data_IF_098311144992
#
_entry.id   IF_098311144992
#
_cell.length_a   1.000
_cell.length_b   1.000
_cell.length_c   1.000
_cell.angle_alpha   90.00
_cell.angle_beta   90.00
_cell.angle_gamma   90.00
#
_symmetry.space_group_name_H-M   'P 1'
#
loop_
_entity.id
_entity.type
_entity.pdbx_description
1 polymer ?
#
# COMPACT_ATOMS: atom_id res chain seq x y z
N UNK A 1 8.71 -3.62 5.56
CA UNK A 1 9.85 -4.43 5.02
C UNK A 1 9.44 -4.86 3.98
N UNK A 2 10.15 -5.83 2.66
CA UNK A 2 9.88 -6.52 2.20
C UNK A 2 10.20 -7.67 2.03
N UNK A 3 9.21 -8.19 1.46
CA UNK A 3 9.27 -10.18 2.15
C UNK A 3 9.77 -11.19 1.13
N UNK A 4 10.30 -12.38 1.01
CA UNK A 4 10.68 -13.19 0.03
C UNK A 4 9.89 -13.02 -1.51
N UNK A 5 8.30 -13.27 -1.51
CA UNK A 5 8.12 -13.21 -2.43
C UNK A 5 7.97 -12.05 -3.86
N UNK A 6 8.41 -11.91 -4.99
CA UNK A 6 8.28 -10.82 -5.86
C UNK A 6 7.59 -11.26 -6.95
N UNK A 7 7.94 -10.37 -7.71
CA UNK A 7 8.11 -10.58 -9.26
C UNK A 7 8.77 -10.41 -10.05
N UNK A 8 8.93 -11.48 -11.22
CA UNK A 8 10.48 -11.79 -12.11
C UNK A 8 9.83 -11.33 -13.48
N UNK A 9 11.01 -11.06 -13.90
CA UNK A 9 10.39 -10.76 -15.58
C UNK A 9 11.53 -10.29 -16.65
N UNK A 10 11.61 -11.58 -17.03
CA UNK A 10 12.36 -11.71 -18.23
C UNK A 10 12.62 -11.02 -19.61
N UNK A 11 13.22 -10.05 -19.82
CA UNK A 11 13.29 -9.71 -20.78
C UNK A 11 14.08 -9.91 -22.29
N UNK A 12 13.84 -9.35 -23.13
CA UNK A 12 14.49 -9.56 -24.22
C UNK A 12 14.22 -7.66 -25.35
N UNK A 13 15.39 -7.44 -26.16
CA UNK A 13 14.65 -6.47 -26.79
C UNK A 13 14.46 -6.72 -28.36
N UNK A 14 13.32 -6.53 -29.10
CA UNK A 14 13.03 -6.20 -30.07
C UNK A 14 13.00 -4.88 -31.06
N UNK A 15 12.96 -5.31 -32.13
CA UNK A 15 13.38 -4.11 -33.31
C UNK A 15 11.59 -4.03 -34.24
N UNK A 16 10.85 -4.27 -33.38
CA UNK A 16 9.16 -3.88 -34.13
C UNK A 16 8.03 -3.02 -33.32
N UNK A 17 8.76 -2.66 -32.52
CA UNK A 17 8.34 -1.09 -31.81
C UNK A 17 7.11 -1.75 -30.83
N UNK A 18 7.00 -2.80 -30.37
CA UNK A 18 5.78 -3.66 -29.86
C UNK A 18 6.09 -4.17 -28.40
N UNK A 19 5.62 -3.94 -27.41
CA UNK A 19 5.48 -4.41 -25.77
C UNK A 19 5.04 -5.86 -26.12
N UNK A 20 5.35 -6.81 -25.90
CA UNK A 20 4.66 -8.34 -25.78
C UNK A 20 4.90 -8.80 -24.73
N UNK A 21 3.94 -8.74 -24.03
CA UNK A 21 3.98 -9.86 -22.66
C UNK A 21 3.29 -11.18 -22.60
N UNK A 22 3.98 -11.82 -21.94
CA UNK A 22 3.29 -13.19 -22.00
C UNK A 22 3.46 -13.11 -19.81
N UNK A 23 2.28 -14.28 -19.25
CA UNK A 23 2.52 -14.38 -18.06
C UNK A 23 2.76 -16.12 -18.15
N UNK A 24 4.03 -16.66 -17.08
CA UNK A 24 3.86 -17.97 -16.72
C UNK A 24 2.81 -18.65 -16.33
N UNK A 25 1.90 -18.03 -15.50
CA UNK A 25 0.79 -18.18 -15.59
C UNK A 25 -0.34 -18.00 -16.38
N UNK A 26 -1.20 -19.49 -16.68
CA UNK A 26 -2.41 -19.21 -17.95
C UNK A 26 -3.44 -18.87 -17.16
N UNK A 27 -3.30 -18.32 -16.15
CA UNK A 27 -4.67 -17.08 -15.78
C UNK A 27 -4.37 -15.78 -16.37
N UNK A 28 -3.26 -15.63 -16.57
CA UNK A 28 -3.11 -14.21 -17.01
C UNK A 28 -3.27 -14.18 -18.50
N UNK A 29 -3.80 -14.21 -19.36
CA UNK A 29 -3.58 -13.70 -20.90
C UNK A 29 -2.65 -12.99 -21.11
N UNK A 30 -1.52 -13.64 -22.27
CA UNK A 30 -0.68 -12.65 -22.91
C UNK A 30 -1.65 -11.33 -23.66
N UNK A 31 -0.55 -10.44 -23.74
CA UNK A 31 -0.87 -9.29 -24.29
C UNK A 31 -0.22 -8.40 -25.34
N UNK A 32 -0.80 -7.95 -25.70
CA UNK A 32 0.54 -6.89 -27.25
C UNK A 32 0.12 -5.45 -27.30
N UNK A 33 0.98 -4.67 -27.70
CA UNK A 33 0.61 -3.23 -27.88
C UNK A 33 1.87 -2.04 -28.50
N UNK A 34 1.62 -1.41 -29.10
CA UNK A 34 2.95 -0.15 -29.63
C UNK A 34 2.69 0.34 -28.47
N UNK A 35 4.40 1.28 -28.12
CA UNK A 35 4.37 1.58 -27.43
C UNK A 35 3.87 3.39 -27.10
N UNK A 36 3.39 3.65 -28.80
CA UNK A 36 2.46 5.02 -28.65
C UNK A 36 1.25 4.60 -28.42
N UNK A 37 0.47 3.41 -28.23
CA UNK A 37 -0.48 2.93 -27.76
C UNK A 37 -0.79 2.92 -25.99
N UNK A 38 -0.06 2.93 -25.67
CA UNK A 38 0.15 2.53 -24.35
C UNK A 38 -0.83 3.18 -23.30
N UNK A 39 -1.11 4.49 -23.70
CA UNK A 39 -2.04 5.49 -22.15
C UNK A 39 -3.56 5.04 -22.94
N UNK A 40 -3.74 4.62 -24.13
CA UNK A 40 -5.28 4.46 -24.70
C UNK A 40 -5.31 2.77 -24.16
N UNK A 41 -4.34 1.80 -23.91
CA UNK A 41 -4.30 0.44 -23.08
C UNK A 41 -5.02 0.44 -21.89
N UNK A 42 -4.35 1.55 -21.26
CA UNK A 42 -4.18 1.70 -19.77
C UNK A 42 -5.61 2.03 -19.78
N UNK A 43 -6.56 3.65 -20.33
CA UNK A 43 -7.58 4.18 -20.24
C UNK A 43 -8.71 3.11 -20.70
N UNK A 44 -8.63 2.27 -21.24
CA UNK A 44 -9.72 1.29 -21.49
C UNK A 44 -10.16 0.89 -20.73
N UNK A 45 -11.53 1.39 -20.62
CA UNK A 45 -12.39 1.13 -18.80
C UNK A 45 -13.10 -0.56 -19.14
N UNK A 46 -13.35 -0.77 -20.87
CA UNK A 46 -14.75 -1.93 -21.41
C UNK A 46 -13.57 -3.38 -20.57
N UNK A 47 -12.14 -3.30 -20.71
CA UNK A 47 -11.36 -4.01 -20.23
C UNK A 47 -11.34 -3.81 -18.47
N UNK A 48 -11.85 -4.23 -18.03
CA UNK A 48 -11.19 -4.35 -16.75
C UNK A 48 -9.70 -3.72 -15.89
N UNK A 49 -9.55 -3.68 -14.61
CA UNK A 49 -7.77 -3.59 -14.33
C UNK A 49 -7.01 -4.56 -15.16
N UNK A 50 -6.91 -5.33 -15.64
CA UNK A 50 -6.00 -6.88 -16.33
C UNK A 50 -4.69 -6.71 -16.16
N UNK A 51 -4.00 -7.46 -15.60
CA UNK A 51 -2.75 -7.40 -15.28
C UNK A 51 -1.60 -6.84 -16.15
N UNK A 52 -2.01 -6.81 -17.12
CA UNK A 52 -1.16 -5.93 -18.25
C UNK A 52 -0.87 -4.60 -18.15
N UNK A 53 -2.43 -3.29 -17.72
CA UNK A 53 -2.03 -2.82 -17.30
C UNK A 53 -1.14 -1.87 -16.20
N UNK A 54 -0.91 -2.74 -15.23
CA UNK A 54 -0.35 -2.15 -14.32
C UNK A 54 1.59 -2.74 -14.87
N UNK A 55 1.70 -3.11 -15.67
CA UNK A 55 2.72 -3.19 -16.65
C UNK A 55 2.98 -2.52 -17.53
N UNK A 56 1.76 -2.00 -18.19
CA UNK A 56 1.87 -1.05 -18.35
C UNK A 56 2.27 0.76 -18.13
N UNK A 57 1.29 0.48 -16.60
CA UNK A 57 1.88 1.94 -16.26
C UNK A 57 3.28 2.02 -15.58
N UNK A 58 3.92 1.17 -15.32
CA UNK A 58 5.11 1.36 -15.17
C UNK A 58 5.76 1.72 -16.39
N UNK A 59 5.45 0.99 -17.70
CA UNK A 59 6.40 1.43 -18.61
C UNK A 59 6.71 3.02 -19.05
N UNK A 60 4.73 3.06 -18.92
CA UNK A 60 4.48 4.42 -19.03
C UNK A 60 5.18 5.87 -18.62
N UNK A 61 5.22 5.50 -17.19
CA UNK A 61 5.98 6.15 -15.97
C UNK A 61 7.48 6.28 -16.22
N UNK A 62 8.13 5.25 -16.67
CA UNK A 62 9.44 5.10 -17.16
C UNK A 62 9.84 5.97 -18.50
N UNK A 63 9.01 5.95 -19.13
CA UNK A 63 9.07 6.92 -20.32
C UNK A 63 9.14 8.13 -20.55
N UNK A 64 8.30 8.78 -19.53
CA UNK A 64 8.24 9.86 -18.83
C UNK A 64 9.01 10.67 -18.84
N UNK A 65 10.76 9.86 -18.32
CA UNK A 65 11.61 10.37 -17.41
C UNK A 65 13.15 10.18 -18.43
N UNK A 66 12.95 9.05 -19.25
CA UNK A 66 13.74 8.38 -20.19
C UNK A 66 13.80 9.48 -21.30
N UNK A 67 14.95 10.12 -21.95
CA UNK A 67 15.31 10.52 -23.53
C UNK A 67 14.66 9.60 -24.62
N UNK A 68 13.89 10.15 -25.13
CA UNK A 68 12.75 9.70 -26.57
C UNK A 68 14.13 8.98 -27.58
N UNK A 69 15.41 9.21 -27.29
CA UNK A 69 16.86 8.58 -28.32
C UNK A 69 17.00 7.07 -27.43
N UNK A 70 16.76 7.21 -26.42
CA UNK A 70 16.89 5.89 -25.30
C UNK A 70 16.09 5.15 -25.51
N UNK A 71 14.74 5.21 -25.91
CA UNK A 71 13.53 4.31 -25.90
C UNK A 71 13.99 3.04 -26.66
N UNK A 72 13.75 1.65 -26.18
CA UNK A 72 13.52 0.53 -26.55
C UNK A 72 13.03 0.50 -27.90
N UNK A 73 13.37 -0.01 -28.82
CA UNK A 73 12.47 -0.28 -30.08
C UNK A 73 11.53 -1.90 -30.25
N UNK A 74 11.05 -1.83 -28.77
CA UNK A 74 10.48 -3.40 -28.67
C UNK A 74 11.27 -4.07 -27.93
N UNK A 75 9.97 -4.47 -27.35
CA UNK A 75 10.28 -5.33 -26.04
C UNK A 75 9.37 -6.53 -25.65
N UNK A 76 10.36 -7.86 -25.49
CA UNK A 76 9.69 -9.48 -24.82
C UNK A 76 9.83 -9.58 -23.93
N UNK A 77 8.46 -9.79 -23.08
CA UNK A 77 8.99 -9.65 -21.62
C UNK A 77 8.04 -10.90 -20.99
N UNK A 78 8.52 -11.91 -20.08
CA UNK A 78 7.75 -12.96 -19.71
C UNK A 78 7.88 -12.67 -18.49
N UNK A 79 6.60 -12.65 -17.49
CA UNK A 79 6.36 -11.78 -16.12
C UNK A 79 6.01 -13.54 -15.26
N UNK A 80 6.81 -13.37 -14.61
CA UNK A 80 6.45 -14.34 -13.32
C UNK A 80 6.22 -13.56 -12.03
N UNK A 81 5.91 -14.35 -10.90
CA UNK A 81 5.23 -13.61 -9.79
C UNK A 81 4.53 -15.06 -8.71
N UNK A 82 4.95 -14.54 -7.54
CA UNK A 82 4.43 -15.77 -6.06
C UNK A 82 4.15 -14.72 -5.19
N UNK A 83 3.87 -13.71 -5.06
CA UNK A 83 3.29 -13.09 -4.41
C UNK A 83 1.65 -13.04 -4.36
N UNK A 84 1.43 -13.46 -3.15
CA UNK A 84 -0.41 -14.02 -3.04
C UNK A 84 -1.06 -12.53 -3.48
N UNK A 85 -1.97 -12.32 -5.29
CA UNK A 85 -2.42 -11.62 -5.51
C UNK A 85 -3.45 -11.35 -5.15
N UNK A 86 -3.76 -9.35 -4.93
CA UNK A 86 -5.26 -8.56 -3.92
C UNK A 86 -5.31 -9.41 -2.77
N UNK A 87 -4.03 -9.37 -2.13
CA UNK A 87 -4.10 -10.25 -0.56
C UNK A 87 -3.49 -8.90 0.42
N UNK A 88 -3.28 -7.83 -0.46
CA UNK A 88 -2.58 -6.77 0.29
C UNK A 88 -1.25 -6.43 0.82
N UNK A 89 -0.77 -7.21 0.19
CA UNK A 89 1.45 -7.85 -0.31
C UNK A 89 1.70 -6.74 -1.57
N UNK A 90 1.09 -5.93 -1.98
CA UNK A 90 1.33 -4.97 -3.08
C UNK A 90 1.80 -5.99 -4.39
N UNK A 91 1.40 -7.24 -4.67
CA UNK A 91 1.49 -7.64 -5.88
C UNK A 91 1.61 -6.37 -7.38
N UNK A 92 1.01 -5.45 -7.41
CA UNK A 92 0.36 -4.39 -8.40
C UNK A 92 1.81 -3.67 -8.61
N UNK A 93 2.12 -2.91 -6.91
CA UNK A 93 3.10 -2.23 -6.98
C UNK A 93 4.74 -3.45 -7.43
N UNK A 94 4.93 -4.07 -7.69
CA UNK A 94 6.28 -4.96 -7.00
C UNK A 94 5.91 -5.12 -8.98
N UNK A 95 4.90 -5.58 -9.70
CA UNK A 95 4.81 -5.52 -11.06
C UNK A 95 5.41 -4.07 -12.29
N UNK A 96 4.60 -3.23 -11.52
CA UNK A 96 4.98 -1.43 -11.88
C UNK A 96 6.44 -1.51 -12.20
N UNK A 97 6.96 -1.34 -10.14
CA UNK A 97 8.38 -1.01 -10.11
C UNK A 97 8.82 -1.96 -11.07
N UNK A 98 8.73 -3.23 -11.18
CA UNK A 98 9.60 -4.00 -12.35
C UNK A 98 9.13 -3.70 -13.10
N UNK A 99 8.44 -3.56 -13.87
CA UNK A 99 8.19 -2.33 -15.34
C UNK A 99 9.18 -1.20 -15.32
N UNK A 100 8.88 -0.42 -14.56
CA UNK A 100 9.98 1.03 -14.31
C UNK A 100 11.51 0.68 -14.22
N UNK A 101 11.88 -0.44 -13.24
CA UNK A 101 13.31 -0.65 -13.46
C UNK A 101 14.00 -1.35 -14.70
N UNK A 102 12.87 -2.09 -15.55
CA UNK A 102 13.45 -2.99 -17.13
C UNK A 102 13.58 -1.61 -18.17
N UNK A 103 12.33 -0.56 -18.07
CA UNK A 103 12.56 0.27 -19.03
C UNK A 103 13.82 1.03 -18.89
N UNK A 104 14.07 1.59 -17.46
CA UNK A 104 15.09 2.34 -17.47
C UNK A 104 16.32 1.77 -17.51
N UNK A 105 16.37 0.42 -17.18
CA UNK A 105 17.86 -0.08 -17.56
C UNK A 105 18.21 -0.91 -19.46
N UNK A 106 16.89 -1.06 -19.67
CA UNK A 106 17.05 -1.42 -20.66
C UNK A 106 16.98 0.00 -21.28
N UNK A 107 16.94 1.58 -21.21
CA UNK A 107 17.02 2.67 -21.76
C UNK A 107 18.49 3.12 -21.63
N UNK A 108 19.89 2.33 -20.40
CA UNK A 108 20.68 2.43 -20.10
C UNK A 108 20.89 3.72 -19.07
N UNK A 109 19.63 4.15 -19.30
CA UNK A 109 19.47 5.38 -18.22
C UNK A 109 19.75 5.26 -16.83
N UNK A 110 20.38 6.16 -15.98
CA UNK A 110 20.77 5.82 -14.86
C UNK A 110 20.15 6.73 -13.86
N UNK A 111 19.12 6.05 -12.84
CA UNK A 111 18.34 7.07 -11.72
C UNK A 111 18.62 5.78 -10.88
N UNK A 112 18.62 6.98 -9.43
CA UNK A 112 18.62 6.00 -7.84
C UNK A 112 17.75 5.26 -7.84
N UNK A 113 18.11 4.12 -6.62
CA UNK A 113 16.35 3.64 -6.30
C UNK A 113 15.24 4.86 -5.50
N UNK A 114 15.61 5.87 -5.20
CA UNK A 114 14.61 6.69 -4.69
C UNK A 114 14.14 7.32 -5.73
N UNK A 115 14.45 7.75 -6.79
CA UNK A 115 13.93 7.87 -8.07
C UNK A 115 12.88 7.26 -8.78
N UNK A 116 13.32 5.53 -8.64
CA UNK A 116 12.55 4.86 -9.40
C UNK A 116 11.40 4.24 -8.61
N UNK A 117 11.77 4.42 -7.02
CA UNK A 117 10.34 4.27 -6.30
C UNK A 117 9.03 5.87 -6.41
N UNK A 118 9.94 6.77 -6.33
CA UNK A 118 9.21 7.85 -6.74
C UNK A 118 8.41 8.10 -8.00
N UNK A 119 8.96 7.49 -9.10
CA UNK A 119 7.86 7.35 -10.55
C UNK A 119 7.19 5.82 -10.60
N UNK A 120 7.55 4.80 -9.92
CA UNK A 120 6.83 3.76 -9.85
C UNK A 120 5.42 4.02 -8.93
N UNK A 121 5.32 4.91 -7.85
CA UNK A 121 4.29 5.77 -7.16
C UNK A 121 3.88 6.27 -7.88
N UNK A 122 4.03 7.12 -9.08
CA UNK A 122 3.41 7.86 -9.84
C UNK A 122 2.64 7.25 -10.62
N UNK A 123 3.32 6.31 -11.68
CA UNK A 123 2.94 5.61 -12.39
C UNK A 123 1.80 4.69 -11.79
N UNK A 124 1.52 3.93 -10.83
CA UNK A 124 1.11 3.32 -10.61
C UNK A 124 -0.77 3.92 -10.32
N UNK A 125 -0.67 5.17 -10.14
CA UNK A 125 -2.13 5.81 -10.36
C UNK A 125 -2.62 6.07 -11.64
N UNK A 126 -1.76 5.78 -13.04
CA UNK A 126 -2.72 5.82 -14.13
C UNK A 126 -3.43 4.90 -13.95
N UNK A 127 -3.37 3.38 -13.18
CA UNK A 127 -4.72 2.22 -13.22
C UNK A 127 -6.06 2.97 -12.25
N UNK A 128 -5.72 4.37 -12.04
CA UNK A 128 -6.73 4.92 -11.38
C UNK A 128 -7.11 4.84 -9.71
N UNK A 129 -6.42 4.14 -9.11
CA UNK A 129 -5.81 4.26 -7.56
C UNK A 129 -5.22 5.23 -7.10
N UNK A 130 -5.47 6.39 -6.11
CA UNK A 130 -5.07 7.19 -5.40
C UNK A 130 -3.87 6.71 -4.34
N UNK A 131 -3.24 5.80 -5.11
CA UNK A 131 -2.37 5.13 -4.10
C UNK A 131 -0.77 6.15 -3.06
N UNK A 132 -0.36 5.91 -2.23
CA UNK A 132 0.86 6.57 -1.75
C UNK A 132 1.96 5.83 -2.33
N UNK A 133 3.10 6.00 -1.60
CA UNK A 133 4.42 5.66 -1.90
C UNK A 133 4.98 4.66 -1.36
N UNK A 134 4.61 3.54 -0.22
CA UNK A 134 4.94 2.90 0.59
C UNK A 134 5.41 1.77 -0.11
N UNK A 135 4.44 1.01 -0.99
CA UNK A 135 4.96 -0.22 -1.68
C UNK A 135 5.73 -0.20 -2.68
N UNK A 136 5.93 1.11 -3.20
CA UNK A 136 6.90 0.86 -4.50
C UNK A 136 8.61 1.50 -3.06
N UNK A 137 8.33 2.61 -2.37
CA UNK A 137 9.83 2.75 -1.63
C UNK A 137 9.95 1.68 -0.91
N UNK A 138 9.37 0.03 -1.07
CA UNK A 138 9.82 -0.73 0.20
C UNK A 138 10.09 -1.80 -0.68
N UNK A 139 9.85 -1.88 -2.40
CA UNK A 139 10.19 -2.55 -3.40
C UNK A 139 11.58 -2.51 -3.80
N UNK A 140 11.92 -0.82 -3.74
CA UNK A 140 13.37 -0.71 -4.43
C UNK A 140 14.73 -0.73 -2.70
N UNK A 141 13.96 0.01 -1.80
CA UNK A 141 14.81 0.27 -0.81
C UNK A 141 14.87 -0.82 0.05
N UNK A 142 14.21 -1.63 0.15
CA UNK A 142 14.24 -3.09 1.25
C UNK A 142 15.86 -3.28 0.80
N UNK A 143 16.13 -3.68 2.44
CA UNK A 143 17.53 -4.21 2.69
C UNK A 143 17.25 -5.69 3.28
N UNK A 144 18.11 -6.79 2.81
CA UNK A 144 18.40 -7.95 4.11
C UNK A 144 18.41 -7.55 5.33
N UNK A 145 17.43 -8.58 6.11
CA UNK A 145 17.71 -8.34 8.04
C UNK A 145 17.31 -7.02 8.25
N UNK A 146 16.61 -5.73 7.70
CA UNK A 146 16.25 -4.77 8.48
C UNK A 146 14.99 -4.68 7.75
N UNK A 147 14.19 -4.13 8.74
CA UNK A 147 13.12 -2.86 8.29
C UNK A 147 13.23 -1.63 8.00
N UNK A 148 12.20 -0.92 7.67
CA UNK A 148 12.41 0.44 7.35
C UNK A 148 11.13 1.33 7.49
N UNK A 149 11.74 2.45 7.98
CA UNK A 149 10.88 3.56 8.66
C UNK A 149 11.24 4.27 7.17
N UNK A 150 9.64 4.62 6.48
CA UNK A 150 9.82 5.55 5.10
C UNK A 150 8.74 7.10 5.19
N UNK A 151 10.00 7.62 5.01
CA UNK A 151 9.47 9.12 5.18
C UNK A 151 9.37 9.54 3.67
N UNK A 152 8.28 10.83 3.89
CA UNK A 152 7.96 11.20 2.09
C UNK A 152 8.06 12.72 2.10
N UNK A 153 8.63 13.42 1.53
CA UNK A 153 8.83 14.99 1.16
C UNK A 153 9.66 14.96 1.58
N UNK A 154 10.82 14.73 1.63
CA UNK A 154 11.34 13.59 0.55
C UNK A 154 11.32 12.42 0.77
N UNK A 155 11.72 11.67 -0.30
CA UNK A 155 11.27 10.13 0.35
C UNK A 155 12.83 9.89 0.87
N UNK A 156 12.95 9.19 2.26
CA UNK A 156 14.03 8.54 3.28
C UNK A 156 13.63 7.29 3.64
N UNK A 157 14.30 6.44 3.75
CA UNK A 157 14.64 5.33 4.17
C UNK A 157 15.54 4.96 5.37
N UNK A 158 15.05 4.86 6.50
CA UNK A 158 15.84 4.87 7.85
C UNK A 158 15.32 2.96 7.78
N UNK A 159 17.06 2.28 7.69
CA UNK A 159 16.78 1.26 9.19
C UNK A 159 16.03 1.00 10.35
N UNK A 160 15.20 -0.14 10.47
CA UNK A 160 14.78 -0.02 12.14
C UNK A 160 14.90 -1.86 12.28
N UNK A 161 15.54 -1.70 13.25
CA UNK A 161 16.26 -3.00 13.66
C UNK A 161 15.25 -3.72 14.58
N UNK A 162 14.84 -4.45 13.89
CA UNK A 162 13.75 -5.39 15.24
C UNK A 162 14.34 -6.76 15.92
N UNK A 163 13.56 -6.61 17.15
CA UNK A 163 14.26 -7.91 18.00
C UNK A 163 14.68 -8.82 17.41
N UNK A 164 15.88 -9.78 17.99
CA UNK A 164 16.39 -10.89 17.44
C UNK A 164 15.40 -12.23 17.19
N UNK A 165 14.51 -12.13 18.66
CA UNK A 165 13.91 -12.98 18.58
C UNK A 165 12.13 -12.95 18.35
N UNK A 166 11.92 -11.63 17.11
CA UNK A 166 10.42 -11.42 16.31
C UNK A 166 10.97 -12.30 15.25
N UNK A 167 9.29 -13.09 15.14
CA UNK A 167 9.12 -13.26 13.73
C UNK A 167 8.06 -12.95 13.48
N UNK A 168 7.60 -12.27 12.21
CA UNK A 168 6.25 -11.66 11.68
C UNK A 168 5.83 -13.21 10.62
N UNK A 169 4.49 -13.64 10.82
CA UNK A 169 4.07 -14.37 10.09
C UNK A 169 2.90 -13.73 9.64
N UNK A 170 2.63 -14.11 7.98
CA UNK A 170 1.72 -13.36 6.98
C UNK A 170 0.88 -14.83 7.14
N UNK A 171 -0.87 -14.11 7.31
CA UNK A 171 -1.59 -15.27 6.62
C UNK A 171 -2.65 -14.60 5.92
N UNK A 172 -3.29 -15.22 5.15
CA UNK A 172 -3.97 -14.57 3.75
C UNK A 172 -5.74 -15.25 4.57
N UNK A 173 -6.74 -14.06 4.28
CA UNK A 173 -8.09 -14.33 4.77
C UNK A 173 -9.11 -15.11 4.23
N UNK A 174 -8.11 -15.21 3.18
CA UNK A 174 -9.46 -15.90 1.64
C UNK A 174 -10.20 -14.97 1.28
N UNK A 175 -10.28 -13.88 1.40
CA UNK A 175 -11.08 -13.00 1.03
C UNK A 175 -10.15 -11.72 0.05
N UNK A 176 -10.50 -12.04 -1.28
CA UNK A 176 -9.08 -11.38 -2.10
C UNK A 176 -10.07 -10.02 -2.49
N UNK A 177 -9.55 -8.66 -2.59
CA UNK A 177 -10.06 -7.52 -2.35
C UNK A 177 -9.03 -6.79 -4.12
N UNK A 178 -9.18 -6.03 -5.06
CA UNK A 178 -8.84 -5.45 -5.93
C UNK A 178 -9.28 -4.42 -5.89
N UNK A 179 -8.36 -3.74 -5.58
CA UNK A 179 -8.34 -1.54 -5.21
C UNK A 179 -8.74 -1.09 -6.29
N UNK A 180 -8.03 -1.51 -7.47
CA UNK A 180 -8.61 -0.91 -8.60
C UNK A 180 -9.91 -1.19 -9.53
N UNK A 181 -10.81 -1.98 -8.49
CA UNK A 181 -11.89 -2.57 -9.28
C UNK A 181 -13.00 -1.53 -8.89
N UNK A 182 -12.93 -0.77 -7.52
CA UNK A 182 -13.41 -0.77 -6.12
C UNK A 182 -12.99 0.68 -5.90
N UNK A 183 -14.41 1.81 -5.58
CA UNK A 183 -13.90 3.10 -5.26
C UNK A 183 -13.92 3.25 -3.40
N UNK A 184 -13.32 2.17 -2.93
CA UNK A 184 -13.35 2.34 -1.58
C UNK A 184 -11.85 2.74 -0.68
N UNK A 185 -10.95 2.58 -1.34
CA UNK A 185 -9.50 2.84 -1.48
C UNK A 185 -9.51 4.31 -1.56
N UNK A 186 -10.11 4.97 -2.89
CA UNK A 186 -10.16 6.48 -3.25
C UNK A 186 -11.02 7.17 -2.03
N UNK A 187 -11.86 6.49 -1.88
CA UNK A 187 -12.88 7.22 -0.64
C UNK A 187 -12.15 7.71 -0.02
N UNK A 188 -11.12 6.42 1.03
CA UNK A 188 -10.83 7.04 1.91
C UNK A 188 -9.58 8.21 2.03
N UNK A 189 -8.85 8.44 0.72
CA UNK A 189 -8.43 9.11 0.04
C UNK A 189 -8.87 10.67 0.10
N UNK A 190 -10.07 10.53 -0.47
CA UNK A 190 -10.62 11.64 -0.23
C UNK A 190 -11.62 12.18 0.88
N UNK A 191 -11.91 11.70 1.92
CA UNK A 191 -12.06 11.87 3.28
C UNK A 191 -10.95 12.14 3.54
N UNK A 192 -9.84 11.75 3.93
CA UNK A 192 -8.39 12.56 4.38
C UNK A 192 -8.27 13.78 3.87
N UNK A 193 -8.35 13.91 2.59
CA UNK A 193 -8.14 15.64 1.90
C UNK A 193 -8.93 16.14 2.28
N UNK A 194 -10.12 16.06 2.66
CA UNK A 194 -11.44 17.04 2.81
C UNK A 194 -11.49 17.03 3.88
N UNK A 195 -11.11 16.21 5.19
CA UNK A 195 -10.44 16.07 6.69
C UNK A 195 -9.77 17.54 6.34
N UNK A 196 -8.44 17.35 5.71
CA UNK A 196 -7.67 18.16 5.82
C UNK A 196 -7.90 19.48 5.33
N UNK A 197 -8.63 19.96 4.53
CA UNK A 197 -9.21 20.72 4.13
C UNK A 197 -10.27 21.93 4.77
N UNK A 198 -10.80 21.12 5.97
CA UNK A 198 -11.78 21.51 6.73
C UNK A 198 -11.35 22.21 7.84
N UNK A 199 -10.03 21.15 8.12
CA UNK A 199 -9.78 22.02 9.46
C UNK A 199 -8.61 22.99 8.78
N UNK A 200 -7.92 22.99 8.01
CA UNK A 200 -7.20 24.41 7.00
C UNK A 200 -8.29 25.21 6.81
N UNK A 201 -9.34 25.41 6.90
CA UNK A 201 -10.44 26.44 7.08
C UNK A 201 -11.00 26.76 8.15
N UNK A 202 -11.58 26.40 9.23
CA UNK A 202 -11.27 26.44 10.69
C UNK A 202 -10.38 27.16 11.01
N UNK A 203 -9.28 26.57 10.58
CA UNK A 203 -7.86 27.08 11.85
C UNK A 203 -7.28 28.56 10.85
N UNK A 204 -8.11 29.33 10.04
CA UNK A 204 -7.94 30.04 8.89
C UNK A 204 -6.67 30.27 8.10
N UNK A 205 -6.06 28.73 7.65
CA UNK A 205 -5.09 28.45 7.02
C UNK A 205 -5.69 28.35 5.28
N UNK A 206 -4.90 28.69 4.40
CA UNK A 206 -5.50 28.58 2.93
C UNK A 206 -5.50 27.11 2.64
N UNK A 207 -6.76 26.39 2.55
CA UNK A 207 -7.06 25.10 2.29
C UNK A 207 -7.41 24.81 1.14
N UNK A 208 -7.38 25.75 0.02
CA UNK A 208 -7.10 25.49 -1.54
C UNK A 208 -5.92 24.49 -1.83
N UNK A 209 -4.81 24.72 -1.23
CA UNK A 209 -3.46 24.04 -1.59
C UNK A 209 -3.38 23.14 -0.41
N UNK A 210 -4.04 22.48 0.23
CA UNK A 210 -3.80 21.36 1.01
C UNK A 210 -4.74 20.31 0.34
N UNK A 211 -3.59 19.27 0.57
CA UNK A 211 -3.74 17.92 -0.06
C UNK A 211 -3.96 16.67 0.83
N UNK A 212 -3.00 16.98 2.22
CA UNK A 212 -2.71 15.91 3.05
C UNK A 212 -2.81 16.67 4.30
N UNK A 213 -3.21 15.83 5.28
CA UNK A 213 -3.25 15.92 6.53
C UNK A 213 -1.72 16.44 7.35
N UNK A 214 -0.96 15.69 7.15
CA UNK A 214 0.47 16.24 7.45
C UNK A 214 0.50 17.56 6.92
N UNK A 215 -0.07 18.06 5.80
CA UNK A 215 0.40 19.52 5.60
C UNK A 215 -0.32 20.74 6.18
N UNK A 216 -1.09 20.39 7.06
CA UNK A 216 -1.63 21.12 8.12
C UNK A 216 -1.41 20.67 9.37
N UNK A 217 -0.75 19.64 9.82
CA UNK A 217 -0.04 19.66 10.72
C UNK A 217 1.53 20.39 11.04
N UNK A 218 2.02 20.43 10.27
CA UNK A 218 2.95 21.02 9.42
C UNK A 218 2.77 22.80 9.11
N UNK A 219 1.38 23.17 9.10
CA UNK A 219 1.40 24.52 8.87
C UNK A 219 1.06 25.19 10.57
N UNK A 220 0.30 24.55 10.95
CA UNK A 220 -0.28 24.62 12.10
C UNK A 220 1.03 24.61 13.23
N UNK A 221 2.13 23.83 12.97
CA UNK A 221 3.10 23.65 13.73
C UNK A 221 2.76 22.57 15.19
N UNK A 222 2.20 21.71 14.85
CA UNK A 222 1.33 20.84 16.34
C UNK A 222 2.30 19.46 15.80
N UNK A 223 2.01 19.05 17.49
CA UNK A 223 2.42 17.61 17.48
C UNK A 223 1.26 16.16 16.70
N UNK A 224 1.54 15.31 16.94
CA UNK A 224 0.63 14.38 16.52
C UNK A 224 -0.69 14.42 17.39
N UNK A 225 -0.63 14.17 19.10
CA UNK A 225 -0.83 14.29 19.87
C UNK A 225 -2.17 15.26 19.93
N UNK A 226 -1.63 16.84 19.67
CA UNK A 226 -2.37 18.29 19.46
C UNK A 226 -3.10 18.21 18.40
N UNK A 227 -2.86 17.35 17.03
CA UNK A 227 -3.50 17.39 16.07
C UNK A 227 -5.06 16.52 16.00
N UNK A 228 -4.54 15.21 17.28
CA UNK A 228 -6.00 14.93 17.73
C UNK A 228 -6.77 15.74 18.52
N UNK A 229 -6.48 16.38 19.47
CA UNK A 229 -7.50 17.20 19.88
C UNK A 229 -7.53 18.56 18.90
N UNK A 230 -7.28 19.00 18.24
CA UNK A 230 -7.77 19.84 16.94
C UNK A 230 -9.34 19.07 16.00
N UNK A 231 -8.80 17.58 15.75
CA UNK A 231 -9.79 17.17 15.32
C UNK A 231 -11.22 16.93 15.97
N UNK A 232 -10.51 16.29 16.97
CA UNK A 232 -12.31 16.36 18.12
C UNK A 232 -12.97 18.14 18.30
N UNK A 233 -12.58 18.70 18.43
CA UNK A 233 -12.72 19.86 18.79
C UNK A 233 -13.38 20.77 17.27
N UNK A 234 -12.81 20.48 15.98
CA UNK A 234 -13.45 20.90 14.27
C UNK A 234 -14.01 20.35 13.75
N UNK A 235 -13.58 18.76 13.84
CA UNK A 235 -14.47 17.59 13.13
C UNK A 235 -15.88 17.19 13.89
N UNK A 236 -17.02 16.99 13.19
CA UNK A 236 -17.78 16.48 13.98
C UNK A 236 -18.11 14.83 13.18
N UNK A 237 -18.66 14.28 14.90
CA UNK A 237 -18.72 12.62 14.33
C UNK A 237 -19.50 12.01 12.82
N UNK A 238 -21.23 12.89 12.93
CA UNK A 238 -21.56 12.27 11.66
C UNK A 238 -20.89 12.20 10.27
N UNK A 239 -21.27 11.51 9.68
CA UNK A 239 -20.65 12.12 8.52
C UNK A 239 -21.49 13.22 7.47
N UNK A 240 -20.09 13.46 6.71
CA UNK A 240 -20.50 14.67 5.71
C UNK A 240 -21.43 14.23 4.75
N UNK A 241 -21.73 15.62 4.31
CA UNK A 241 -22.19 15.83 3.24
C UNK A 241 -21.31 16.90 2.17
N UNK A 242 -21.57 16.31 1.05
CA UNK A 242 -20.65 17.71 -0.30
C UNK A 242 -21.62 18.71 -0.13
N UNK A 243 -22.41 18.90 -0.09
CA UNK A 243 -23.41 20.51 0.00
C UNK A 243 -22.75 20.84 1.26
N UNK A 244 -22.54 20.25 2.46
CA UNK A 244 -22.29 20.64 3.87
C UNK A 244 -20.57 21.47 3.49
N UNK A 245 -20.19 20.10 3.02
CA UNK A 245 -18.54 20.67 2.70
C UNK A 245 -18.41 21.68 1.88
N UNK A 246 -18.83 22.00 0.94
CA UNK A 246 -18.73 22.98 0.22
C UNK A 246 -19.23 24.67 0.80
N UNK A 247 -20.28 24.22 1.57
CA UNK A 247 -20.67 25.09 2.51
C UNK A 247 -19.67 25.69 3.19
N UNK A 248 -19.17 24.64 4.07
CA UNK A 248 -18.20 24.60 5.74
C UNK A 248 -16.99 25.51 4.44
N UNK A 249 -16.44 25.23 3.43
CA UNK A 249 -15.31 25.87 2.72
C UNK A 249 -15.60 27.16 1.71
N UNK A 250 -16.77 27.42 1.83
CA UNK A 250 -16.86 28.37 0.98
C UNK A 250 -17.39 28.45 -0.48
N UNK A 251 -16.96 27.36 -1.01
CA UNK A 251 -16.59 27.23 -2.32
C UNK A 251 -17.85 26.34 -3.00
N UNK A 252 -17.98 26.45 -4.68
CA UNK A 252 -19.00 24.84 -4.90
C UNK A 252 -18.78 23.62 -4.76
N UNK A 253 -19.42 22.66 -5.48
CA UNK A 253 -19.16 21.26 -5.37
C UNK A 253 -18.14 21.05 -7.00
N UNK A 254 -18.72 21.98 -7.71
CA UNK A 254 -17.72 21.94 -9.00
C UNK A 254 -16.08 22.01 -8.82
N UNK A 255 -15.79 22.92 -8.26
CA UNK A 255 -14.25 23.07 -7.37
C UNK A 255 -14.10 22.22 -6.54
N UNK A 256 -14.68 22.06 -5.61
CA UNK A 256 -14.41 21.18 -4.98
C UNK A 256 -14.02 19.82 -5.53
N UNK A 257 -14.64 19.54 -6.80
CA UNK A 257 -14.44 17.89 -7.14
C UNK A 257 -13.25 17.83 -7.70
N UNK A 258 -12.95 19.00 -8.17
CA UNK A 258 -11.91 19.15 -8.92
C UNK A 258 -10.17 19.41 -8.18
N UNK A 259 -10.59 19.98 -6.96
CA UNK A 259 -9.09 20.26 -5.96
C UNK A 259 -9.27 19.03 -5.07
N UNK A 260 -10.06 18.15 -5.18
CA UNK A 260 -10.38 17.24 -3.54
C UNK A 260 -10.28 15.99 -4.09
N UNK A 261 -9.71 15.47 -5.51
CA UNK A 261 -10.32 14.35 -6.25
C UNK A 261 -11.44 13.60 -6.02
N UNK A 262 -12.61 14.23 -6.19
CA UNK A 262 -14.00 13.80 -6.19
C UNK A 262 -14.50 12.96 -7.47
N UNK A 263 -14.04 13.64 -8.83
CA UNK A 263 -14.45 13.24 -10.03
C UNK A 263 -15.30 12.04 -10.21
N UNK A 264 -14.94 10.88 -9.75
CA UNK A 264 -15.51 9.60 -9.15
C UNK A 264 -16.73 9.27 -8.32
N UNK A 265 -17.25 10.22 -7.47
CA UNK A 265 -18.12 10.09 -6.50
C UNK A 265 -19.18 10.91 -6.63
N UNK A 266 -20.87 10.51 -6.87
CA UNK A 266 -21.83 11.16 -7.05
C UNK A 266 -22.20 11.85 -5.83
N UNK A 267 -23.08 12.41 -5.97
CA UNK A 267 -23.58 13.70 -5.27
C UNK A 267 -24.07 13.17 -3.72
N UNK A 268 -24.61 11.82 -3.76
CA UNK A 268 -25.00 11.26 -2.40
C UNK A 268 -23.91 10.46 -1.49
N UNK A 269 -22.93 10.78 -2.74
CA UNK A 269 -22.10 9.85 -1.53
C UNK A 269 -21.25 11.02 -0.03
N UNK A 270 -21.71 10.52 1.22
CA UNK A 270 -20.89 10.90 2.31
C UNK A 270 -19.67 10.53 2.34
N UNK A 271 -19.01 11.45 3.86
CA UNK A 271 -17.88 11.60 4.22
C UNK A 271 -17.45 11.27 5.44
N UNK A 272 -17.16 10.59 6.12
CA UNK A 272 -16.44 10.14 7.07
C UNK A 272 -15.22 11.09 8.03
N UNK A 273 -14.82 12.57 7.96
CA UNK A 273 -13.92 13.19 7.75
C UNK A 273 -13.33 12.81 9.30
N UNK A 274 -13.79 13.31 10.81
CA UNK A 274 -13.24 12.78 11.59
C UNK A 274 -12.61 11.62 12.21
N UNK A 275 -13.26 10.45 11.78
CA UNK A 275 -12.68 9.33 11.94
C UNK A 275 -11.51 8.64 11.01
N UNK A 276 -11.61 9.53 9.48
CA UNK A 276 -10.21 8.77 8.51
C UNK A 276 -9.51 10.14 9.47
N UNK A 277 -9.37 10.88 10.10
CA UNK A 277 -8.00 11.99 10.48
C UNK A 277 -7.78 11.62 11.72
N UNK A 278 -8.50 11.09 12.73
CA UNK A 278 -7.98 10.46 13.31
C UNK A 278 -7.32 9.34 13.89
N UNK A 279 -7.78 7.98 12.53
CA UNK A 279 -7.13 6.99 12.61
C UNK A 279 -5.44 7.33 11.81
N UNK A 280 -5.60 8.18 10.94
CA UNK A 280 -4.19 8.89 10.46
C UNK A 280 -3.23 9.33 11.02
N UNK A 281 -3.58 10.27 12.33
CA UNK A 281 -2.71 10.74 13.10
C UNK A 281 -2.31 9.90 13.98
N UNK A 282 -3.51 9.02 14.48
CA UNK A 282 -3.06 7.59 15.83
C UNK A 282 -2.10 6.70 15.45
N UNK A 283 -2.10 6.29 14.04
CA UNK A 283 -1.09 5.28 13.40
C UNK A 283 0.03 6.02 12.94
N UNK A 284 0.23 7.47 12.55
CA UNK A 284 0.81 7.89 12.54
C UNK A 284 2.03 8.00 13.70
N UNK A 285 1.63 8.43 14.89
CA UNK A 285 2.25 8.36 16.32
C UNK A 285 2.77 6.73 16.75
N UNK A 286 1.91 5.69 16.32
CA UNK A 286 2.03 4.60 16.56
C UNK A 286 3.32 3.89 15.71
N UNK A 287 3.62 4.46 14.85
CA UNK A 287 4.60 4.36 14.04
C UNK A 287 5.84 4.46 14.38
N UNK A 288 5.86 5.83 15.03
CA UNK A 288 7.10 6.52 16.26
C UNK A 288 6.97 5.71 17.29
N UNK A 289 6.45 5.50 17.66
CA UNK A 289 6.28 4.76 18.73
C UNK A 289 7.04 3.17 18.54
N UNK A 290 6.78 2.91 17.72
CA UNK A 290 7.06 1.09 17.56
C UNK A 290 8.16 1.28 16.77
N UNK A 291 8.69 2.00 16.46
CA UNK A 291 10.15 2.72 15.67
C UNK A 291 10.99 2.69 17.21
N UNK A 292 10.19 3.62 18.23
CA UNK A 292 11.68 3.77 19.09
C UNK A 292 11.43 2.88 19.90
N UNK A 293 10.08 1.82 20.81
CA UNK A 293 10.50 0.47 21.11
C UNK A 293 11.08 -0.24 20.77
N UNK A 294 11.60 -0.61 19.20
CA UNK A 294 12.43 -1.53 18.42
C UNK A 294 13.29 -1.28 18.71
N UNK A 295 14.47 0.39 18.73
CA UNK A 295 15.33 0.34 18.70
C UNK A 295 15.77 0.67 20.94
N UNK A 296 14.87 0.75 21.57
CA UNK A 296 15.16 1.19 23.05
C UNK A 296 16.37 -0.01 23.95
N UNK A 297 17.44 0.24 23.71
CA UNK A 297 17.90 -1.24 24.71
C UNK A 297 17.41 -1.46 26.04
N UNK A 298 17.04 -0.41 26.56
CA UNK A 298 17.11 -0.33 27.59
C UNK A 298 15.43 -1.44 28.33
N UNK A 299 14.89 -1.73 27.39
CA UNK A 299 13.68 -2.69 27.57
C UNK A 299 14.01 -4.12 27.37
N UNK A 300 13.60 -4.79 28.11
CA UNK A 300 13.78 -6.42 27.99
C UNK A 300 12.98 -7.07 26.89
N UNK A 301 13.54 -7.74 26.13
CA UNK A 301 13.42 -8.49 24.59
C UNK A 301 11.97 -8.72 24.56
N UNK A 302 11.90 -9.12 25.73
CA UNK A 302 10.32 -10.13 25.53
C UNK A 302 8.80 -8.77 25.87
N UNK A 303 9.31 -7.99 26.65
CA UNK A 303 8.56 -6.75 26.89
C UNK A 303 8.34 -6.07 25.86
N UNK A 304 9.89 -5.64 25.00
CA UNK A 304 9.49 -4.96 23.68
C UNK A 304 8.49 -5.50 22.54
N UNK A 305 8.67 -6.97 22.85
CA UNK A 305 7.63 -7.54 21.70
C UNK A 305 5.86 -7.41 22.14
N UNK A 306 6.09 -7.63 23.04
CA UNK A 306 4.44 -7.79 24.10
C UNK A 306 3.64 -6.23 23.72
N UNK A 307 5.24 -4.79 23.91
CA UNK A 307 4.49 -4.16 23.63
C UNK A 307 4.38 -3.59 21.99
N UNK A 308 5.46 -3.83 21.03
CA UNK A 308 5.18 -3.77 19.17
C UNK A 308 3.87 -4.51 19.12
N UNK A 309 3.13 -6.38 19.61
CA UNK A 309 2.02 -6.51 19.45
C UNK A 309 1.03 -5.39 20.24
N UNK A 310 1.00 -4.89 21.10
CA UNK A 310 0.17 -4.28 21.91
C UNK A 310 -0.24 -3.19 20.82
N UNK A 311 0.74 -2.63 20.01
CA UNK A 311 0.76 -1.29 18.75
C UNK A 311 0.17 -1.94 17.91
N UNK A 312 0.35 -3.43 16.85
CA UNK A 312 -0.29 -3.84 15.65
C UNK A 312 -1.55 -4.22 15.77
N UNK A 313 -2.33 -4.63 17.42
CA UNK A 313 -3.18 -4.61 17.72
C UNK A 313 -4.06 -3.74 17.75
N UNK A 314 -3.61 -2.82 18.44
CA UNK A 314 -4.53 -1.09 18.62
C UNK A 314 -5.20 -0.69 17.39
N UNK A 315 -3.32 -0.65 16.70
CA UNK A 315 -3.21 -0.18 14.98
C UNK A 315 -4.60 -1.00 13.81
N UNK A 316 -4.94 -2.62 14.59
CA UNK A 316 -5.73 -3.25 13.86
C UNK A 316 -7.43 -2.69 14.14
N UNK A 317 -7.29 -2.64 15.25
CA UNK A 317 -8.87 -1.61 15.79
C UNK A 317 -8.87 -0.81 15.06
N UNK A 318 -7.85 0.20 15.08
CA UNK A 318 -8.76 1.65 14.78
C UNK A 318 -8.39 1.28 12.87
N UNK A 319 -8.08 0.65 12.24
CA UNK A 319 -8.58 -0.23 10.98
C UNK A 319 -9.85 -0.44 10.72
N UNK A 320 -10.18 -1.62 12.22
CA UNK A 320 -11.52 -1.96 11.56
C UNK A 320 -12.52 -0.74 11.74
N UNK A 321 -12.37 0.09 13.11
CA UNK A 321 -13.34 1.03 13.65
C UNK A 321 -13.51 2.72 12.74
N UNK A 322 -11.82 3.08 13.09
CA UNK A 322 -12.13 4.17 12.62
C UNK A 322 -11.59 4.61 10.92
N UNK A 323 -10.67 3.78 10.57
CA UNK A 323 -10.92 3.20 9.04
C UNK A 323 -11.70 2.91 8.15
N UNK A 324 -12.36 1.76 8.99
CA UNK A 324 -13.20 1.04 7.99
C UNK A 324 -12.64 0.52 7.14
N UNK A 325 -11.72 -0.68 6.95
CA UNK A 325 -10.71 -1.09 5.84
C UNK A 325 -10.93 -1.78 6.41
N UNK A 326 -11.15 -2.79 7.12
CA UNK A 326 -11.04 -4.14 7.46
C UNK A 326 -12.24 -5.18 6.76
N UNK A 327 -12.39 -6.37 7.25
CA UNK A 327 -13.17 -7.39 6.69
C UNK A 327 -13.57 -8.57 7.24
N UNK A 328 -14.85 -8.94 7.49
CA UNK A 328 -15.31 -10.02 8.49
C UNK A 328 -14.41 -11.42 8.91
N UNK A 329 -14.07 -11.38 7.55
CA UNK A 329 -12.59 -13.03 7.14
C UNK A 329 -11.41 -12.70 7.82
N UNK A 330 -10.80 -11.06 8.04
CA UNK A 330 -9.91 -10.83 8.27
C UNK A 330 -9.67 -10.64 9.69
N UNK A 331 -11.26 -10.02 10.08
CA UNK A 331 -10.89 -9.82 11.51
C UNK A 331 -11.06 -11.79 12.04
N UNK A 332 -11.39 -12.30 12.05
CA UNK A 332 -11.91 -13.66 12.74
C UNK A 332 -10.57 -14.39 11.97
N UNK A 333 -9.77 -13.74 11.28
CA UNK A 333 -8.22 -14.91 11.33
C UNK A 333 -7.48 -13.81 11.88
N UNK A 334 -7.54 -12.71 12.70
CA UNK A 334 -6.61 -11.45 13.71
C UNK A 334 -7.12 -12.81 14.95
N UNK A 335 -8.14 -12.83 15.29
CA UNK A 335 -8.19 -13.30 16.29
C UNK A 335 -7.92 -14.49 16.53
N UNK A 336 -8.30 -15.71 15.75
CA UNK A 336 -7.56 -17.22 15.54
C UNK A 336 -6.35 -16.80 15.62
N UNK A 337 -5.27 -15.98 15.14
CA UNK A 337 -3.84 -15.61 15.21
C UNK A 337 -3.58 -15.43 16.52
N UNK A 338 -4.65 -14.37 17.67
CA UNK A 338 -4.51 -13.54 18.65
C UNK A 338 -4.35 -15.82 19.38
N UNK A 339 -5.70 -15.87 19.42
CA UNK A 339 -6.25 -17.30 20.31
C UNK A 339 -5.14 -18.74 20.33
N UNK A 340 -3.94 -18.46 18.84
CA UNK A 340 -2.94 -19.06 18.49
C UNK A 340 -1.68 -19.11 18.96
N UNK A 341 -1.43 -17.73 20.04
CA UNK A 341 -0.29 -17.45 20.54
C UNK A 341 0.56 -16.35 19.99
N UNK A 342 -0.22 -15.31 19.25
CA UNK A 342 0.15 -14.42 18.26
C UNK A 342 0.22 -13.08 19.80
N UNK A 343 1.60 -12.49 19.55
CA UNK A 343 1.57 -10.90 20.69
C UNK A 343 0.96 -10.17 20.15
N UNK A 344 0.33 -9.98 18.58
CA UNK A 344 0.07 -8.96 18.31
C UNK A 344 -0.52 -9.32 17.12
N UNK A 345 -1.81 -8.92 16.43
CA UNK A 345 -1.91 -9.05 14.75
C UNK A 345 -2.46 -8.26 14.06
N UNK A 346 -2.47 -8.03 12.96
CA UNK A 346 -3.34 -6.71 12.29
C UNK A 346 -3.12 -7.06 10.64
N UNK A 347 -4.67 -6.53 10.54
CA UNK A 347 -4.18 -6.34 8.75
C UNK A 347 -3.10 -5.57 8.49
N UNK A 348 -2.72 -6.32 6.91
CA UNK A 348 -1.97 -5.57 5.79
C UNK A 348 -2.26 -5.05 4.95
N UNK A 349 -1.29 -4.08 4.12
CA UNK A 349 -2.16 -3.64 2.70
C UNK A 349 -3.21 -2.57 2.88
N UNK A 350 -3.86 -2.56 2.11
CA UNK A 350 -5.12 -1.93 1.53
C UNK A 350 -6.34 -2.23 2.56
N UNK A 351 -6.33 -3.28 3.19
CA UNK A 351 -7.60 -3.77 3.79
C UNK A 351 -8.72 -4.15 2.26
N UNK A 352 -9.78 -4.54 3.04
CA UNK A 352 -11.28 -5.11 2.48
C UNK A 352 -11.07 -6.52 2.20
N UNK A 353 -10.16 -7.25 3.08
CA UNK A 353 -9.62 -8.67 2.46
C UNK A 353 -8.22 -8.64 2.69
N UNK A 354 -7.52 -9.73 2.26
CA UNK A 354 -6.12 -9.91 2.20
C UNK A 354 -5.63 -10.86 3.07
N UNK A 355 -4.37 -10.16 3.38
CA UNK A 355 -3.74 -10.79 4.71
C UNK A 355 -3.69 -10.06 5.69
N UNK A 356 -2.95 -10.83 7.02
CA UNK A 356 -2.76 -9.87 8.16
C UNK A 356 -1.63 -10.04 8.50
N UNK A 357 -0.50 -9.68 9.26
CA UNK A 357 0.51 -9.63 9.89
C UNK A 357 0.85 -9.97 11.17
N UNK A 358 1.15 -11.21 12.07
CA UNK A 358 1.26 -11.05 13.03
C UNK A 358 2.62 -11.31 13.16
N UNK A 359 2.74 -11.06 15.19
CA UNK A 359 3.93 -11.10 15.57
C UNK A 359 4.18 -12.56 16.57
N UNK A 360 5.29 -12.96 16.41
CA UNK A 360 5.33 -14.40 17.43
C UNK A 360 6.74 -14.33 18.05
N UNK A 361 6.84 -14.92 18.94
CA UNK A 361 8.62 -15.14 19.30
C UNK A 361 8.99 -16.45 18.31
N UNK A 362 10.27 -16.32 18.16
CA UNK A 362 11.16 -17.86 17.39
C UNK A 362 10.91 -18.91 17.80
N UNK A 363 11.37 -19.22 18.94
CA UNK A 363 11.08 -20.46 19.43
C UNK A 363 9.54 -20.80 19.29
N UNK A 364 8.37 -20.04 19.04
CA UNK A 364 6.96 -20.62 19.42
C UNK A 364 6.02 -20.26 17.71
N UNK A 365 7.23 -19.63 16.63
CA UNK A 365 6.75 -19.97 15.30
C UNK A 365 5.99 -21.27 14.63
N UNK A 366 7.19 -22.71 14.91
CA UNK A 366 6.53 -23.51 14.17
C UNK A 366 5.22 -24.18 14.86
N UNK A 367 5.12 -23.98 15.87
CA UNK A 367 4.07 -24.70 16.45
C UNK A 367 2.75 -23.15 16.24
N UNK A 368 2.82 -22.05 16.14
CA UNK A 368 2.18 -21.23 15.77
C UNK A 368 1.73 -21.35 14.32
N UNK A 369 2.32 -21.62 13.66
CA UNK A 369 1.80 -22.03 12.04
C UNK A 369 1.37 -22.88 11.70
N UNK A 370 1.59 -24.31 12.45
CA UNK A 370 0.80 -25.61 12.60
C UNK A 370 -0.63 -25.35 13.08
N UNK A 371 -0.75 -24.68 13.96
CA UNK A 371 -1.94 -24.34 14.91
C UNK A 371 -2.70 -23.69 13.95
N UNK A 372 -2.51 -22.77 13.22
CA UNK A 372 -2.78 -21.08 12.77
C UNK A 372 -3.55 -22.42 11.06
N UNK A 373 -2.53 -23.13 10.70
CA UNK A 373 -3.33 -23.88 9.72
C UNK A 373 -3.94 -24.91 9.60
N UNK A 374 -3.99 -25.42 10.51
CA UNK A 374 -5.44 -26.49 11.09
C UNK A 374 -6.38 -25.53 10.91
N UNK A 375 -6.72 -24.50 12.06
CA UNK A 375 -7.44 -23.54 12.32
C UNK A 375 -8.59 -23.34 11.34
N UNK A 376 -7.74 -22.52 10.10
CA UNK A 376 -8.09 -22.41 8.37
C UNK A 376 -8.73 -23.51 7.90
N UNK A 377 -7.84 -24.82 8.45
CA UNK A 377 -8.34 -26.23 7.46
C UNK A 377 -10.10 -26.17 7.77
N UNK A 378 -9.98 -26.70 9.16
CA UNK A 378 -11.20 -26.69 9.95
C UNK A 378 -12.32 -25.75 9.72
N UNK A 379 -12.32 -24.35 8.89
CA UNK A 379 -13.11 -23.79 8.49
C UNK A 379 -13.07 -23.58 7.05
N UNK A 380 -12.48 -24.58 6.23
CA UNK A 380 -12.32 -24.58 4.56
C UNK A 380 -11.71 -24.22 4.31
N UNK A 381 -11.10 -24.79 3.03
CA UNK A 381 -10.24 -23.61 2.00
C UNK A 381 -10.88 -23.80 0.54
N UNK A 382 -11.12 -22.20 0.27
CA UNK A 382 -12.05 -22.41 -0.84
C UNK A 382 -10.77 -22.32 -2.06
N UNK A 383 -11.84 -22.46 -2.98
CA UNK A 383 -11.61 -23.14 -4.72
C UNK A 383 -9.98 -21.85 -5.12
N UNK A 384 -8.73 -22.54 -5.45
CA UNK A 384 -8.19 -21.45 -5.81
C UNK A 384 -7.29 -21.28 -5.04
N UNK A 385 -7.08 -21.36 -3.46
CA UNK A 385 -6.41 -21.69 -2.64
C UNK A 385 -5.24 -23.08 -2.44
N UNK A 386 -4.09 -22.63 -1.53
CA UNK A 386 -3.68 -23.53 -1.13
C UNK A 386 -3.60 -23.47 0.57
N UNK A 387 -3.53 -24.80 1.06
CA UNK A 387 -3.13 -24.20 3.05
C UNK A 387 -1.78 -23.93 3.09
N UNK A 388 -0.48 -24.36 2.15
CA UNK A 388 1.00 -24.09 2.11
C UNK A 388 1.10 -22.77 2.16
N UNK A 389 0.13 -21.92 1.34
CA UNK A 389 0.50 -20.95 0.63
C UNK A 389 -0.63 -19.49 1.53
N UNK A 390 -0.97 -20.05 2.07
CA UNK A 390 -1.68 -19.08 2.97
C UNK A 390 -1.06 -18.48 4.46
N UNK A 391 -0.58 -19.38 4.88
CA UNK A 391 0.54 -18.99 6.05
C UNK A 391 1.80 -19.56 5.95
N UNK A 392 2.53 -18.27 6.39
CA UNK A 392 4.20 -18.65 6.35
C UNK A 392 4.79 -17.12 7.03
N UNK A 393 6.01 -17.79 7.59
CA UNK A 393 6.94 -16.71 8.34
C UNK A 393 7.65 -15.82 7.56
N UNK A 394 7.76 -14.80 7.55
CA UNK A 394 8.76 -13.97 6.62
C UNK A 394 10.12 -13.25 7.48
N UNK A 395 10.81 -12.80 7.22
CA UNK A 395 11.74 -11.93 7.44
C UNK A 395 12.02 -10.55 6.64
N UNK A 396 12.62 -9.07 6.40
CA UNK A 396 13.08 -8.40 5.75
C UNK A 396 14.30 -8.93 4.70
N UNK A 397 13.40 -8.54 3.22
CA UNK A 397 14.08 -9.69 2.27
C UNK A 397 15.09 -7.93 1.50
N UNK A 398 15.56 -8.01 0.02
CA UNK A 398 16.48 -7.26 -0.43
C UNK A 398 15.46 -6.53 -1.00
N UNK A 399 15.75 -5.26 -1.25
CA UNK A 399 14.63 -4.79 -2.69
C UNK A 399 14.99 -5.02 -4.13
N UNK A 400 14.83 -4.33 -5.01
CA UNK A 400 14.57 -4.65 -6.32
C UNK A 400 16.21 -4.83 -7.10
N UNK A 401 16.55 -6.04 -7.56
CA UNK A 401 18.05 -6.24 -8.04
C UNK A 401 17.72 -6.44 -10.15
N UNK A 402 18.54 -6.37 -10.28
CA UNK A 402 18.90 -6.91 -12.32
C UNK A 402 19.68 -8.03 -12.19
N UNK A 403 19.56 -9.03 -12.40
CA UNK A 403 20.17 -10.38 -12.82
C UNK A 403 20.92 -10.35 -14.05
N UNK A 404 22.07 -10.15 -14.49
CA UNK A 404 22.44 -10.61 -15.89
C UNK A 404 23.15 -11.60 -15.89
N UNK A 405 22.47 -12.78 -16.93
CA UNK A 405 22.23 -13.98 -17.20
C UNK A 405 23.27 -14.16 -18.72
#
# INVERSE_FOLDING_TARGET
MAIEQDILIAVALSNDNVIHLTNLDSKYKNFHCNFKDISVCIGDVDSGPDWYKYFLCGVKGALEVIPEECVPSGILAAVWGNIPPNSGLSSSSALVSAAVLLIVHASQHQLSKRELATISANAERYIGTQGGGMDQAIAFLGKAGSAMLIEFNPLRGTDVILPETAVFVIAHSQACHNKASTTDYNLRVAECRLAAQMIAKKRNKPWEHVQRLIDIQESLNMSLNEMVSVITTDLHEEPYTLSEISKNLDTTNEKLREISLLQNFSNAQIFKLKQRALHVYQEAARVLEFQHISEKNAIMEEEKLKQLGNLMSNSHFSMHKLYECSHPSVNSLVDKAMACGALGARLTGAGWGGCIVAIITKDKVSQFVDTLKKELDLCGIKDGFKLDDLVFPTEPNQGAAIYMI
#
